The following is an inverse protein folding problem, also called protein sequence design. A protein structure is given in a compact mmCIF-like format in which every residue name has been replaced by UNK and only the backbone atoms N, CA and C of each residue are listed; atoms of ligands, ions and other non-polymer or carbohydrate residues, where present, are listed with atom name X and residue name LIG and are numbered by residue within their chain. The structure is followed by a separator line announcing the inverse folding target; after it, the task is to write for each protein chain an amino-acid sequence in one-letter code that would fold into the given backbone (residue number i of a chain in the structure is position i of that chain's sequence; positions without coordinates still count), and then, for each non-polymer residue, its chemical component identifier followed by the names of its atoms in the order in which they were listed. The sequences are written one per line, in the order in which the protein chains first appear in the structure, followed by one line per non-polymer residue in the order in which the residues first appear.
data_IF_580244826559
#
_entry.id   IF_580244826559
#
_cell.length_a   1.000
_cell.length_b   1.000
_cell.length_c   1.000
_cell.angle_alpha   90.00
_cell.angle_beta   90.00
_cell.angle_gamma   90.00
#
_symmetry.space_group_name_H-M   'P 1'
#
loop_
_entity.id
_entity.type
_entity.pdbx_description
1 polymer ?
#
# COMPACT_ATOMS: atom_id res chain seq x y z
N UNK A 1 -14.36 -4.01 -2.27
CA UNK A 1 -13.13 -2.85 -1.32
C UNK A 1 -13.42 -2.85 -0.36
N UNK A 2 -12.24 -4.53 0.19
CA UNK A 2 -11.91 -4.76 1.27
C UNK A 2 -10.52 -5.08 1.28
N UNK A 3 -9.43 -4.57 0.88
CA UNK A 3 -8.47 -4.68 1.29
C UNK A 3 -8.00 -3.76 2.52
N UNK A 4 -7.75 -4.52 3.56
CA UNK A 4 -6.43 -3.86 4.75
C UNK A 4 -5.15 -3.49 4.19
N UNK A 5 -5.15 -2.11 5.15
CA UNK A 5 -4.05 -1.11 4.93
C UNK A 5 -2.95 -2.30 5.96
N UNK A 6 -1.54 -3.18 5.10
CA UNK A 6 -0.96 -3.51 5.83
C UNK A 6 0.43 -2.41 6.61
N UNK A 7 0.79 -1.37 5.50
CA UNK A 7 1.34 -0.38 5.93
C UNK A 7 1.10 1.05 5.45
N UNK A 8 0.90 2.25 6.96
CA UNK A 8 0.32 3.17 6.37
C UNK A 8 1.04 3.86 5.11
N UNK A 9 0.37 4.77 4.72
CA UNK A 9 1.18 5.99 3.69
C UNK A 9 2.22 6.07 4.49
N UNK A 10 3.31 6.32 3.93
CA UNK A 10 4.96 6.95 4.48
C UNK A 10 6.10 7.09 3.07
N UNK A 11 6.56 8.57 3.38
CA UNK A 11 7.22 9.00 2.34
C UNK A 11 8.47 8.19 1.99
N UNK A 12 8.74 7.98 0.55
CA UNK A 12 9.98 7.28 -0.13
C UNK A 12 10.49 8.70 -1.10
N UNK A 13 12.03 8.39 -1.10
CA UNK A 13 11.74 9.07 -2.68
C UNK A 13 11.77 9.28 -3.51
N UNK A 14 11.35 10.71 -3.94
CA UNK A 14 9.89 10.56 -5.03
C UNK A 14 8.72 10.38 -5.11
N UNK A 15 8.08 10.19 -3.96
CA UNK A 15 6.62 10.56 -3.64
C UNK A 15 5.87 9.77 -2.40
N UNK A 16 4.74 9.34 -2.31
CA UNK A 16 3.96 7.97 -1.28
C UNK A 16 4.41 7.26 -1.79
N UNK A 17 4.15 6.35 -0.88
CA UNK A 17 3.81 4.66 -1.00
C UNK A 17 2.74 4.15 0.34
N UNK A 18 2.09 3.38 0.06
CA UNK A 18 1.38 2.96 1.00
C UNK A 18 1.61 0.41 0.80
N UNK A 19 0.98 -0.01 1.78
CA UNK A 19 1.09 -0.96 1.22
C UNK A 19 -0.47 -1.55 1.57
N UNK A 20 -1.03 -2.77 1.05
CA UNK A 20 -2.37 -3.10 1.31
C UNK A 20 -2.35 -4.94 1.06
N UNK A 21 -3.27 -5.09 2.03
CA UNK A 21 -3.39 -7.06 1.40
C UNK A 21 -4.76 -6.90 0.89
N UNK A 22 -5.00 -7.49 0.06
CA UNK A 22 -6.11 -7.45 -0.74
C UNK A 22 -6.48 -8.79 -0.11
N UNK A 23 -8.46 -8.95 -0.19
CA UNK A 23 -9.18 -10.68 -0.08
C UNK A 23 -8.52 -11.37 0.10
N UNK A 24 -7.69 -11.64 -1.17
CA UNK A 24 -6.61 -13.03 -1.28
C UNK A 24 -5.45 -13.05 -0.53
N UNK A 25 -5.14 -12.53 0.45
CA UNK A 25 -4.16 -12.47 1.33
C UNK A 25 -2.95 -12.24 0.87
N UNK A 26 -2.71 -11.42 -0.80
CA UNK A 26 -1.47 -11.10 -1.47
C UNK A 26 -1.19 -9.53 -0.78
N UNK A 27 -0.41 -9.46 -1.02
CA UNK A 27 0.16 -7.61 -0.31
C UNK A 27 0.63 -7.42 -1.64
N UNK A 28 0.07 -5.96 -1.90
CA UNK A 28 0.87 -4.89 -3.07
C UNK A 28 0.65 -3.46 -2.26
N UNK A 29 1.45 -3.15 -3.16
CA UNK A 29 2.33 -1.56 -2.91
C UNK A 29 2.18 -0.79 -4.00
N UNK A 30 1.49 0.67 -3.38
CA UNK A 30 0.71 1.36 -4.44
C UNK A 30 1.50 2.70 -4.39
N UNK A 31 2.45 3.08 -5.41
CA UNK A 31 3.29 4.61 -4.88
C UNK A 31 2.38 5.57 -6.04
N UNK A 32 2.20 6.75 -5.56
CA UNK A 32 2.31 8.20 -5.99
C UNK A 32 3.56 8.84 -6.06
N UNK A 33 4.02 9.61 -7.17
CA UNK A 33 4.70 10.71 -7.30
C UNK A 33 3.96 12.07 -6.43
#
# INVERSE_FOLDING_TARGET
AGGQISKPIFTFPGGRRFHFIEPGGNEFAVWSE
#
